data_IF_105606839689
#
_entry.id   IF_105606839689
#
_cell.length_a   1.000
_cell.length_b   1.000
_cell.length_c   1.000
_cell.angle_alpha   90.00
_cell.angle_beta   90.00
_cell.angle_gamma   90.00
#
_symmetry.space_group_name_H-M   'P 1'
#
loop_
_entity.id
_entity.type
_entity.pdbx_description
1 polymer ?
#
# COMPACT_ATOMS: atom_id res chain seq x y z
N UNK A 1 18.93 -5.04 11.33
CA UNK A 1 18.08 -5.65 10.48
C UNK A 1 16.39 -5.28 9.97
N UNK A 2 15.61 -5.13 9.57
CA UNK A 2 14.17 -4.45 9.60
C UNK A 2 13.56 -5.51 10.31
N UNK A 3 12.59 -4.52 10.88
CA UNK A 3 11.44 -5.88 11.96
C UNK A 3 9.82 -6.07 11.18
N UNK A 4 9.71 -7.09 10.97
CA UNK A 4 8.40 -7.57 10.25
C UNK A 4 7.24 -7.81 11.27
N UNK A 5 6.27 -8.00 11.83
CA UNK A 5 4.97 -8.15 12.41
C UNK A 5 4.19 -9.16 11.82
N UNK A 6 4.42 -10.46 11.99
CA UNK A 6 2.95 -11.13 11.11
C UNK A 6 2.22 -11.71 12.24
N UNK A 7 0.71 -11.09 11.74
CA UNK A 7 -0.70 -11.55 12.10
C UNK A 7 -1.46 -11.99 11.57
N UNK A 8 -1.83 -13.21 12.48
CA UNK A 8 -2.62 -14.30 11.47
C UNK A 8 -3.04 -15.27 12.94
N UNK A 9 -4.27 -15.83 12.68
CA UNK A 9 -4.85 -16.88 13.75
C UNK A 9 -4.62 -18.25 12.48
N UNK A 10 -4.11 -18.58 12.07
CA UNK A 10 -3.44 -19.57 11.56
C UNK A 10 -2.07 -19.92 12.34
N UNK A 11 -1.77 -20.52 13.32
CA UNK A 11 -0.49 -20.82 14.01
C UNK A 11 0.59 -21.55 12.88
N UNK A 12 0.14 -22.46 12.11
CA UNK A 12 0.55 -23.48 10.80
C UNK A 12 1.16 -22.07 9.92
N UNK A 13 0.26 -21.20 9.05
CA UNK A 13 0.61 -20.11 8.56
C UNK A 13 2.00 -19.20 9.35
N UNK A 14 1.67 -18.57 10.67
CA UNK A 14 2.30 -17.74 11.23
C UNK A 14 4.16 -18.80 11.29
N UNK A 15 4.15 -19.68 11.76
CA UNK A 15 5.22 -20.58 11.39
C UNK A 15 5.89 -20.70 10.52
N UNK A 16 5.14 -20.81 9.24
CA UNK A 16 6.04 -20.77 8.20
C UNK A 16 6.67 -19.77 7.57
N UNK A 17 5.97 -18.71 7.77
CA UNK A 17 6.33 -17.17 6.95
C UNK A 17 7.10 -16.96 8.00
N UNK A 18 7.10 -17.05 9.50
CA UNK A 18 8.50 -16.78 10.67
C UNK A 18 9.51 -17.37 10.25
N UNK A 19 9.64 -18.58 9.89
CA UNK A 19 10.96 -19.41 9.12
C UNK A 19 10.90 -18.34 7.87
N UNK A 20 10.75 -18.45 7.22
CA UNK A 20 10.86 -17.77 5.32
C UNK A 20 11.53 -16.25 6.04
N UNK A 21 10.83 -15.58 6.89
CA UNK A 21 11.30 -14.06 6.69
C UNK A 21 12.61 -14.56 7.66
N UNK A 22 12.93 -15.18 8.37
CA UNK A 22 13.82 -14.76 9.15
C UNK A 22 15.18 -15.56 8.08
N UNK A 23 14.80 -16.49 7.44
CA UNK A 23 15.76 -17.02 6.24
C UNK A 23 16.84 -16.15 5.48
N UNK A 24 15.29 -15.04 4.83
CA UNK A 24 15.77 -13.81 3.96
C UNK A 24 16.42 -12.26 5.36
N UNK A 25 16.64 -12.72 6.49
CA UNK A 25 17.53 -11.80 7.12
C UNK A 25 16.50 -10.51 7.55
N UNK A 26 15.33 -10.81 7.98
CA UNK A 26 14.25 -10.52 8.72
C UNK A 26 14.45 -10.50 10.42
N UNK A 27 14.28 -9.73 11.44
CA UNK A 27 13.56 -9.82 12.54
C UNK A 27 12.11 -10.26 12.81
N UNK A 28 11.65 -10.99 13.45
CA UNK A 28 10.48 -11.62 12.98
C UNK A 28 9.71 -11.04 14.03
N UNK A 29 8.88 -10.81 14.23
CA UNK A 29 7.92 -10.67 15.57
C UNK A 29 6.14 -11.45 15.40
N UNK A 30 5.45 -12.29 15.99
CA UNK A 30 4.16 -12.76 15.17
C UNK A 30 3.28 -12.83 16.62
N UNK A 31 1.99 -12.34 15.95
CA UNK A 31 0.48 -12.53 17.10
C UNK A 31 -0.36 -12.91 16.25
N UNK A 32 -0.94 -13.87 17.29
CA UNK A 32 -2.21 -14.52 16.62
C UNK A 32 -3.75 -13.82 16.44
N UNK A 33 -3.59 -12.42 17.19
CA UNK A 33 -5.19 -12.26 17.09
C UNK A 33 -4.72 -10.08 17.03
N UNK A 34 -6.09 -9.63 16.88
CA UNK A 34 -6.14 -8.14 16.33
C UNK A 34 -5.12 -7.12 17.95
N UNK A 35 -5.37 -7.79 18.85
CA UNK A 35 -5.00 -7.26 20.40
C UNK A 35 -3.53 -7.52 20.28
N UNK A 36 -3.15 -8.39 20.53
CA UNK A 36 -1.44 -8.82 20.22
C UNK A 36 -1.05 -7.97 18.93
N UNK A 37 -1.59 -7.87 18.42
CA UNK A 37 -0.74 -7.48 16.99
C UNK A 37 -0.48 -5.68 17.36
N UNK A 38 -1.50 -4.95 18.21
CA UNK A 38 -1.50 -3.62 18.69
C UNK A 38 -0.29 -3.20 19.54
N UNK A 39 -0.05 -4.39 20.61
CA UNK A 39 0.64 -4.78 21.43
C UNK A 39 2.10 -5.07 20.94
N UNK A 40 2.12 -5.82 19.92
CA UNK A 40 2.95 -5.60 19.67
C UNK A 40 3.85 -4.88 18.41
N UNK A 41 2.94 -4.14 18.05
CA UNK A 41 3.43 -3.25 17.33
C UNK A 41 3.97 -1.74 18.21
N UNK A 42 2.96 -1.70 18.94
CA UNK A 42 3.91 -0.90 19.73
C UNK A 42 5.53 -0.99 20.83
N UNK A 43 5.24 -2.33 21.24
CA UNK A 43 6.59 -2.78 21.71
C UNK A 43 7.59 -2.85 20.72
N UNK A 44 7.73 -3.18 19.23
CA UNK A 44 8.36 -3.61 18.75
C UNK A 44 9.10 -2.65 17.62
N UNK A 45 7.77 -1.69 17.22
CA UNK A 45 8.19 -0.62 16.55
C UNK A 45 8.83 -1.26 14.76
N UNK A 46 7.54 -1.92 14.20
CA UNK A 46 7.87 -2.72 13.05
C UNK A 46 8.10 -1.76 11.74
N UNK A 47 9.19 -2.38 10.92
CA UNK A 47 8.87 -1.58 9.72
C UNK A 47 7.70 -1.79 8.72
N UNK A 48 7.39 -2.99 9.03
CA UNK A 48 6.30 -3.37 7.91
C UNK A 48 4.95 -4.29 9.10
N UNK A 49 4.13 -4.52 8.75
CA UNK A 49 3.09 -5.00 9.49
C UNK A 49 2.39 -6.45 8.22
N UNK A 50 2.45 -7.73 8.26
CA UNK A 50 1.53 -8.52 7.41
C UNK A 50 0.35 -9.27 8.58
N UNK A 51 -0.67 -8.30 8.12
CA UNK A 51 -1.87 -8.57 8.41
C UNK A 51 -2.98 -9.23 7.87
N UNK A 52 -3.41 -10.26 8.75
CA UNK A 52 -4.66 -10.99 8.22
C UNK A 52 -5.77 -9.73 8.54
N UNK A 53 -6.67 -10.19 7.30
CA UNK A 53 -8.25 -9.53 7.22
C UNK A 53 -8.92 -10.26 8.35
N UNK A 54 -8.93 -11.54 8.28
CA UNK A 54 -10.37 -12.31 8.84
C UNK A 54 -9.64 -12.76 9.86
N UNK A 55 -9.59 -12.54 11.45
CA UNK A 55 -8.81 -12.67 12.67
C UNK A 55 -10.58 -12.67 13.70
N UNK A 56 -10.32 -13.72 14.62
CA UNK A 56 -11.26 -13.46 15.61
C UNK A 56 -11.31 -12.01 16.78
N UNK A 57 -12.35 -11.89 16.97
CA UNK A 57 -12.31 -10.58 18.35
C UNK A 57 -11.87 -9.36 17.07
N UNK A 58 -10.85 -8.79 17.34
CA UNK A 58 -10.91 -7.45 16.45
C UNK A 58 -9.74 -7.91 15.00
N UNK A 59 -10.83 -7.68 13.69
CA UNK A 59 -10.11 -7.92 12.88
C UNK A 59 -8.80 -6.95 12.60
N UNK A 60 -8.41 -7.12 11.00
CA UNK A 60 -7.22 -6.55 10.43
C UNK A 60 -7.83 -5.09 9.60
N UNK A 61 -9.11 -4.71 9.78
CA UNK A 61 -9.58 -3.38 9.69
C UNK A 61 -9.36 -3.06 10.26
N UNK A 62 -10.17 -3.31 11.64
CA UNK A 62 -10.03 -2.63 12.95
C UNK A 62 -8.34 -2.10 13.60
N UNK A 63 -8.11 -3.16 13.36
CA UNK A 63 -5.67 -3.09 13.73
C UNK A 63 -5.58 -2.02 13.23
N UNK A 64 -5.67 -1.56 11.71
CA UNK A 64 -5.70 -0.91 10.93
C UNK A 64 -6.04 0.69 11.07
N UNK A 65 -6.89 1.11 11.71
CA UNK A 65 -8.29 1.77 12.10
C UNK A 65 -7.87 2.50 13.46
N UNK A 66 -7.09 1.70 14.48
CA UNK A 66 -6.20 2.08 15.49
C UNK A 66 -4.98 2.33 15.32
N UNK A 67 -4.09 1.30 14.83
CA UNK A 67 -3.01 2.48 14.35
C UNK A 67 -2.97 3.57 13.63
N UNK A 68 -3.81 3.93 12.58
CA UNK A 68 -4.06 5.11 11.58
C UNK A 68 -4.64 6.03 12.67
N UNK A 69 -5.53 5.98 13.51
CA UNK A 69 -6.06 6.81 14.67
C UNK A 69 -5.11 7.45 15.79
N UNK A 70 -3.92 6.54 16.05
CA UNK A 70 -2.84 7.29 16.75
C UNK A 70 -1.59 7.45 16.02
N UNK A 71 -2.20 8.06 15.14
CA UNK A 71 -0.91 8.14 13.53
C UNK A 71 0.19 7.38 13.58
N UNK A 72 0.18 6.19 13.69
CA UNK A 72 0.76 5.13 13.43
C UNK A 72 1.07 4.53 11.73
N UNK A 73 1.99 5.38 11.42
CA UNK A 73 2.60 5.21 9.79
C UNK A 73 3.17 3.50 9.47
N UNK A 74 3.24 3.01 10.17
CA UNK A 74 3.94 1.51 9.59
C UNK A 74 2.87 1.27 8.35
N UNK A 75 3.83 0.66 7.83
CA UNK A 75 3.68 -0.06 6.60
C UNK A 75 2.69 -1.04 6.40
N UNK A 76 1.61 -1.28 5.96
CA UNK A 76 1.05 -2.45 6.56
C UNK A 76 0.41 -3.08 5.14
N UNK A 77 0.73 -4.64 4.71
CA UNK A 77 0.55 -5.65 3.73
C UNK A 77 -0.70 -6.57 4.55
N UNK A 78 -1.84 -6.44 3.91
CA UNK A 78 -3.59 -6.69 4.26
C UNK A 78 -3.38 -8.41 3.53
N UNK A 79 -3.55 -9.43 4.51
CA UNK A 79 -3.12 -10.88 3.57
C UNK A 79 -5.31 -10.87 3.59
N UNK A 80 -5.67 -10.90 2.29
CA UNK A 80 -6.87 -12.06 1.94
C UNK A 80 -7.81 -12.49 1.49
N UNK A 81 -8.89 -13.48 1.70
CA UNK A 81 -9.06 -14.30 1.57
C UNK A 81 -10.10 -13.57 -0.22
N UNK A 82 -9.89 -14.66 -1.31
CA UNK A 82 -10.34 -14.54 -2.69
C UNK A 82 -11.77 -13.81 -2.76
N UNK A 83 -12.57 -13.98 -2.09
CA UNK A 83 -14.06 -13.98 -1.87
C UNK A 83 -14.84 -12.26 -1.78
N UNK A 84 -13.46 -11.47 -1.46
CA UNK A 84 -13.72 -10.26 -0.61
C UNK A 84 -13.75 -9.29 -1.47
N UNK A 85 -14.13 -9.53 -2.80
CA UNK A 85 -14.07 -8.03 -3.98
C UNK A 85 -15.04 -6.79 -3.46
N UNK A 86 -16.24 -7.24 -2.18
CA UNK A 86 -16.34 -6.09 -2.05
C UNK A 86 -16.24 -5.47 -0.80
N UNK A 87 -15.82 -6.39 -0.08
CA UNK A 87 -14.41 -5.90 0.73
C UNK A 87 -13.31 -5.14 1.09
N UNK A 88 -12.34 -5.32 -0.54
CA UNK A 88 -11.46 -4.69 -0.63
C UNK A 88 -11.71 -3.50 -0.70
N UNK A 89 -12.57 -2.97 -1.47
CA UNK A 89 -13.08 -1.41 -1.33
C UNK A 89 -13.08 -1.29 0.14
N UNK A 90 -13.28 -1.74 0.89
CA UNK A 90 -13.40 -1.15 2.50
C UNK A 90 -12.17 -1.26 3.01
N UNK A 91 -11.33 -2.41 2.63
CA UNK A 91 -9.93 -2.45 3.32
C UNK A 91 -8.87 -1.64 2.71
N UNK A 92 -9.20 -1.12 1.67
CA UNK A 92 -8.05 0.05 1.30
C UNK A 92 -8.65 1.13 1.52
N UNK A 93 -10.27 1.50 1.77
CA UNK A 93 -10.23 2.63 2.29
C UNK A 93 -9.75 2.88 3.93
N UNK A 94 -9.61 1.94 4.76
CA UNK A 94 -8.97 1.37 6.09
C UNK A 94 -7.46 2.25 6.25
N UNK A 95 -6.85 2.42 5.29
CA UNK A 95 -5.48 2.72 5.17
C UNK A 95 -4.02 1.62 5.34
N UNK A 96 -4.83 0.60 4.69
CA UNK A 96 -3.41 -0.64 4.23
C UNK A 96 -2.69 0.01 2.74
N UNK A 97 -1.38 -0.44 3.02
CA UNK A 97 -0.47 0.06 1.89
C UNK A 97 -0.80 -1.00 0.88
N UNK A 98 -0.47 -2.05 0.52
CA UNK A 98 -0.83 -2.93 -0.04
C UNK A 98 -1.67 -4.23 0.24
N UNK A 99 -1.65 -5.31 -0.52
CA UNK A 99 -2.76 -6.92 -0.48
C UNK A 99 -2.48 -7.68 -1.07
N UNK A 100 -2.50 -8.70 -0.39
CA UNK A 100 -2.49 -10.12 -1.10
C UNK A 100 -3.22 -10.98 -0.90
N UNK A 101 -3.91 -11.59 -1.84
CA UNK A 101 -5.12 -12.74 -1.79
C UNK A 101 -4.58 -14.13 -1.39
N UNK A 102 -4.85 -14.72 -0.46
CA UNK A 102 -5.25 -16.39 0.02
C UNK A 102 -5.55 -16.97 -1.00
N UNK A 103 -4.61 -17.95 -1.72
CA UNK A 103 -3.30 -18.95 -1.69
C UNK A 103 -2.81 -17.80 -2.20
N UNK A 104 -1.26 -17.38 -1.58
CA UNK A 104 -0.17 -16.83 -2.35
C UNK A 104 0.95 -18.06 -2.11
N UNK A 105 2.14 -17.39 -2.86
CA UNK A 105 3.33 -18.34 -2.61
C UNK A 105 3.91 -17.08 -1.98
N UNK A 106 5.02 -17.72 -0.83
CA UNK A 106 5.85 -16.82 0.31
C UNK A 106 6.56 -15.79 -1.02
N UNK A 107 7.17 -16.31 -2.51
CA UNK A 107 8.17 -15.64 -2.56
C UNK A 107 7.30 -14.05 -2.80
N UNK A 108 6.21 -14.32 -3.85
CA UNK A 108 5.07 -13.11 -3.62
C UNK A 108 5.09 -11.93 -3.16
N UNK A 109 4.48 -13.03 -1.74
CA UNK A 109 4.89 -11.75 -0.27
C UNK A 109 5.68 -11.28 0.03
N UNK A 110 7.12 -11.93 0.17
CA UNK A 110 8.30 -11.14 0.54
C UNK A 110 8.59 -10.47 -0.33
N UNK A 111 8.42 -10.12 -2.46
CA UNK A 111 8.35 -9.40 -3.00
C UNK A 111 7.96 -8.23 -3.06
N UNK A 112 6.15 -8.35 -2.57
CA UNK A 112 6.05 -7.07 -1.80
C UNK A 112 6.19 -6.34 -0.81
N UNK A 113 7.01 -7.27 0.28
CA UNK A 113 7.20 -6.93 1.54
C UNK A 113 8.64 -5.63 1.48
N UNK A 114 9.46 -5.93 0.40
CA UNK A 114 10.78 -5.83 -0.22
C UNK A 114 10.55 -4.29 -0.83
N UNK A 115 9.28 -4.19 -2.04
CA UNK A 115 8.58 -3.29 -2.32
C UNK A 115 8.53 -2.20 -1.47
N UNK A 116 7.44 -2.68 -0.36
CA UNK A 116 7.02 -1.52 0.23
C UNK A 116 7.87 -1.39 1.31
N UNK A 117 9.08 -1.72 1.46
CA UNK A 117 10.42 -1.34 2.46
C UNK A 117 11.06 -0.32 1.51
N UNK A 118 11.32 -0.64 0.49
CA UNK A 118 12.43 -0.23 -0.38
C UNK A 118 11.46 1.60 -0.58
N UNK A 119 10.21 1.12 -0.87
CA UNK A 119 9.08 2.55 -0.93
C UNK A 119 9.50 3.97 0.53
N UNK A 120 9.55 2.97 1.24
CA UNK A 120 9.21 3.56 2.80
C UNK A 120 10.98 4.97 2.68
N UNK A 121 12.14 4.36 1.97
CA UNK A 121 13.38 5.13 2.29
C UNK A 121 12.85 6.52 1.87
N UNK A 122 13.73 7.16 2.36
CA UNK A 122 13.82 8.63 2.14
C UNK A 122 13.91 8.93 0.59
N UNK A 123 13.97 9.15 0.03
CA UNK A 123 14.56 9.80 -2.32
C UNK A 123 15.46 11.02 -0.96
N UNK A 124 16.36 10.83 -1.35
CA UNK A 124 17.81 12.33 -1.30
C UNK A 124 17.09 13.34 -1.92
N UNK A 125 16.21 13.09 -3.08
CA UNK A 125 16.01 15.02 -3.69
C UNK A 125 14.93 15.04 -3.01
N UNK A 126 14.94 16.39 -2.17
CA UNK A 126 14.00 17.48 -1.87
C UNK A 126 13.04 18.21 -3.11
N UNK A 127 12.72 17.14 -3.91
CA UNK A 127 11.95 17.74 -4.87
C UNK A 127 10.68 17.55 -4.51
N UNK A 128 9.68 18.69 -5.31
CA UNK A 128 8.64 18.84 -5.11
C UNK A 128 7.75 18.81 -6.64
N UNK A 129 7.39 17.41 -7.21
CA UNK A 129 6.69 16.72 -8.51
C UNK A 129 5.31 17.67 -8.14
N UNK A 130 5.04 18.08 -9.66
CA UNK A 130 3.73 19.29 -9.63
C UNK A 130 3.20 19.02 -11.37
N UNK A 131 1.74 19.17 -11.28
CA UNK A 131 1.17 19.17 -12.47
C UNK A 131 0.03 19.67 -12.30
N UNK A 132 -0.46 21.00 -12.75
CA UNK A 132 -1.70 22.05 -12.28
C UNK A 132 -1.53 22.47 -11.30
N UNK A 133 -2.27 22.30 -10.85
CA UNK A 133 -2.54 22.35 -9.03
C UNK A 133 -2.13 21.72 -8.17
N UNK A 134 -1.39 20.14 -8.90
CA UNK A 134 -1.08 19.05 -7.87
C UNK A 134 0.06 19.19 -7.43
N UNK A 135 0.59 19.15 -6.49
CA UNK A 135 1.77 18.62 -5.63
C UNK A 135 1.88 17.73 -5.25
N UNK A 136 3.58 17.67 -4.93
CA UNK A 136 3.57 15.77 -4.23
C UNK A 136 4.95 16.36 -3.57
N UNK A 137 4.95 16.70 -2.91
CA UNK A 137 6.79 16.37 -2.09
C UNK A 137 7.31 15.21 -1.19
N UNK A 138 7.96 14.96 -1.83
CA UNK A 138 8.89 13.72 -2.09
C UNK A 138 9.85 13.47 -0.72
N UNK A 139 10.28 14.46 0.26
CA UNK A 139 10.77 14.36 1.22
C UNK A 139 10.19 14.31 2.10
N UNK A 140 8.64 14.62 2.70
CA UNK A 140 7.88 14.78 3.00
C UNK A 140 6.69 13.63 3.28
N UNK A 141 6.43 13.58 1.60
CA UNK A 141 5.40 12.21 1.14
C UNK A 141 4.16 12.81 1.36
N UNK A 142 4.24 14.38 1.49
CA UNK A 142 2.93 14.93 1.63
C UNK A 142 2.34 15.42 0.18
N UNK A 143 0.83 15.31 -0.05
CA UNK A 143 0.61 15.34 -1.18
C UNK A 143 -0.77 16.60 -1.31
N UNK A 144 -0.88 17.46 -1.69
CA UNK A 144 -1.75 18.74 -1.99
C UNK A 144 -2.53 18.86 -3.48
N UNK A 145 -3.66 19.28 -3.19
CA UNK A 145 -4.42 20.04 -4.56
C UNK A 145 -5.23 21.33 -4.43
N UNK A 146 -5.00 22.08 -4.97
CA UNK A 146 -5.54 23.66 -5.23
C UNK A 146 -5.33 24.55 -3.50
N UNK A 147 -3.94 23.85 -3.17
CA UNK A 147 -3.85 24.04 -1.30
C UNK A 147 -4.34 23.24 -0.63
N UNK A 148 -5.17 22.07 -0.73
CA UNK A 148 -5.80 21.35 0.22
C UNK A 148 -4.93 20.23 0.34
N UNK A 149 -4.29 19.89 1.34
CA UNK A 149 -3.43 18.51 1.54
C UNK A 149 -4.45 17.26 1.83
N UNK A 150 -3.88 16.51 1.30
CA UNK A 150 -4.72 14.37 1.68
C UNK A 150 -3.27 14.03 1.60
N UNK A 151 -3.64 12.99 2.89
CA UNK A 151 -3.09 11.72 3.08
C UNK A 151 -2.67 10.44 1.66
N UNK A 152 -1.74 10.07 1.33
CA UNK A 152 -1.49 9.22 0.96
C UNK A 152 -0.41 7.87 1.48
N UNK A 153 -1.21 6.50 1.35
CA UNK A 153 -0.75 5.22 1.46
C UNK A 153 0.64 5.47 1.03
N UNK A 154 1.64 4.55 0.85
CA UNK A 154 2.77 4.37 0.28
C UNK A 154 2.73 3.49 -0.93
N UNK A 155 1.70 2.94 -1.49
CA UNK A 155 1.59 2.40 -2.75
C UNK A 155 0.83 3.78 -3.70
N UNK A 156 -0.26 4.48 -3.20
CA UNK A 156 -0.84 5.65 -3.70
C UNK A 156 0.54 6.53 -3.84
N UNK A 157 1.15 6.74 -3.02
CA UNK A 157 2.28 8.05 -3.79
C UNK A 157 3.36 7.66 -4.33
N UNK A 158 3.67 6.35 -4.39
CA UNK A 158 4.43 5.87 -5.62
C UNK A 158 3.70 5.97 -7.14
N UNK A 159 2.39 4.86 -6.79
CA UNK A 159 1.56 5.62 -8.22
C UNK A 159 0.96 7.15 -8.51
N UNK A 160 1.12 8.11 -7.61
CA UNK A 160 1.18 9.48 -7.93
C UNK A 160 2.29 9.84 -8.33
N UNK A 161 3.29 9.66 -7.62
CA UNK A 161 4.86 10.18 -8.17
C UNK A 161 5.23 9.54 -9.40
N UNK A 162 4.76 8.52 -10.07
CA UNK A 162 5.08 7.65 -11.34
C UNK A 162 4.13 8.66 -12.51
N UNK A 163 3.02 8.88 -12.60
CA UNK A 163 2.49 10.02 -12.51
C UNK A 163 2.86 10.94 -13.18
N UNK A 164 3.27 11.82 -12.49
CA UNK A 164 3.91 12.96 -11.71
C UNK A 164 5.57 13.03 -12.78
N UNK A 165 6.00 12.13 -12.44
CA UNK A 165 7.24 12.18 -13.27
C UNK A 165 7.13 12.16 -15.01
N UNK A 166 5.83 11.37 -15.44
CA UNK A 166 5.41 10.99 -16.71
C UNK A 166 4.12 12.30 -16.99
N UNK A 167 4.29 13.39 -17.15
CA UNK A 167 2.64 14.12 -17.46
C UNK A 167 2.74 14.02 -19.21
N UNK A 168 1.77 13.83 -19.10
CA UNK A 168 1.02 13.95 -20.83
C UNK A 168 1.61 12.66 -21.23
N UNK A 169 2.11 11.85 -20.66
CA UNK A 169 2.51 10.61 -21.39
C UNK A 169 1.28 9.59 -21.15
N UNK A 170 0.97 8.82 -21.95
CA UNK A 170 0.36 7.28 -21.96
C UNK A 170 1.31 6.35 -21.05
N UNK A 171 1.22 6.03 -20.21
CA UNK A 171 1.32 5.00 -19.09
C UNK A 171 0.69 3.50 -19.50
N UNK A 172 1.24 2.63 -20.12
CA UNK A 172 0.54 1.24 -20.07
C UNK A 172 0.99 0.60 -18.84
N UNK A 173 -0.99 -0.08 -18.88
CA UNK A 173 -1.03 -0.70 -17.32
C UNK A 173 0.27 -1.60 -17.11
N UNK A 174 1.27 -2.73 -17.76
CA UNK A 174 1.87 -3.08 -16.99
C UNK A 174 3.64 -2.28 -16.86
N UNK A 175 3.60 -1.17 -17.30
CA UNK A 175 4.79 -0.05 -16.94
C UNK A 175 4.01 0.29 -15.69
N UNK A 176 2.91 0.65 -15.28
CA UNK A 176 2.36 1.15 -13.94
C UNK A 176 2.21 -0.32 -13.24
N UNK A 177 2.53 -1.28 -13.03
CA UNK A 177 2.18 -2.54 -12.36
C UNK A 177 3.45 -2.80 -11.80
N UNK A 178 4.72 -2.44 -12.86
CA UNK A 178 6.03 -3.15 -12.92
C UNK A 178 6.67 -1.66 -12.08
N UNK A 179 6.45 -0.59 -12.52
CA UNK A 179 7.05 0.54 -11.91
C UNK A 179 6.66 0.12 -9.94
N UNK A 180 5.28 0.25 -9.66
CA UNK A 180 4.82 0.26 -8.82
C UNK A 180 4.66 -1.12 -7.91
N UNK A 181 4.54 -2.25 -8.29
CA UNK A 181 4.75 -3.54 -7.64
C UNK A 181 6.13 -4.58 -7.92
N UNK A 182 6.34 -4.27 -9.10
CA UNK A 182 7.56 -4.98 -9.07
C UNK A 182 7.43 -5.50 -10.48
N UNK A 183 8.91 -6.34 -11.22
CA UNK A 183 8.79 -7.20 -11.87
C UNK A 183 7.58 -8.39 -12.47
N UNK A 184 7.99 -8.95 -10.98
CA UNK A 184 7.47 -10.66 -11.05
C UNK A 184 6.08 -9.97 -10.42
N UNK A 185 4.88 -9.39 -10.69
CA UNK A 185 3.83 -8.79 -10.26
C UNK A 185 3.06 -9.63 -11.40
N UNK A 186 2.31 -10.96 -10.99
CA UNK A 186 1.61 -11.66 -11.70
C UNK A 186 0.31 -11.65 -10.59
N UNK A 187 0.11 -10.23 -9.89
CA UNK A 187 -1.34 -9.61 -9.09
C UNK A 187 -2.75 -9.74 -9.80
N UNK A 188 -3.64 -9.78 -9.60
CA UNK A 188 -5.19 -9.87 -9.84
C UNK A 188 -4.97 -8.41 -10.97
N UNK A 189 -5.73 -8.91 -12.11
CA UNK A 189 -6.30 -7.79 -12.98
C UNK A 189 -6.22 -6.78 -12.82
N UNK A 190 -7.15 -6.49 -11.68
CA UNK A 190 -8.01 -5.34 -11.52
C UNK A 190 -7.42 -4.33 -10.44
N UNK A 191 -5.54 -4.65 -9.67
CA UNK A 191 -5.21 -3.68 -8.28
C UNK A 191 -5.12 -2.24 -8.90
N UNK A 192 -4.86 -2.33 -10.27
CA UNK A 192 -4.24 -1.00 -10.35
C UNK A 192 -5.64 -0.10 -10.61
N UNK A 193 -6.97 -0.64 -10.73
CA UNK A 193 -7.59 -0.23 -10.96
C UNK A 193 -8.25 0.63 -9.75
N UNK A 194 -8.51 -0.35 -8.75
CA UNK A 194 -8.52 0.04 -7.41
C UNK A 194 -7.53 1.20 -7.15
N UNK A 195 -6.05 1.19 -7.11
CA UNK A 195 -5.37 2.54 -6.61
C UNK A 195 -5.65 3.35 -7.35
N UNK A 196 -5.71 3.21 -9.19
CA UNK A 196 -6.54 5.07 -9.51
C UNK A 196 -7.85 4.99 -8.82
N UNK A 197 -8.62 4.53 -8.37
CA UNK A 197 -10.01 4.63 -8.02
C UNK A 197 -9.74 5.97 -6.47
N UNK A 198 -8.64 5.22 -5.78
CA UNK A 198 -8.96 5.78 -4.76
C UNK A 198 -7.60 6.96 -4.83
N UNK A 199 -6.36 7.23 -5.49
CA UNK A 199 -5.87 8.90 -5.98
C UNK A 199 -6.61 9.49 -6.61
N UNK A 200 -7.43 9.20 -7.64
CA UNK A 200 -8.68 10.12 -8.17
C UNK A 200 -9.86 10.83 -6.89
N UNK A 201 -10.25 9.80 -5.88
CA UNK A 201 -10.89 10.02 -5.10
C UNK A 201 -10.12 10.82 -3.66
N UNK A 202 -9.07 10.57 -3.23
CA UNK A 202 -8.48 11.53 -2.54
C UNK A 202 -7.91 13.74 -3.43
N UNK A 203 -7.66 12.99 -4.36
CA UNK A 203 -7.33 14.15 -5.47
C UNK A 203 -8.70 15.26 -5.72
N UNK A 204 -9.57 14.53 -6.21
CA UNK A 204 -10.87 15.09 -6.42
C UNK A 204 -11.96 15.34 -5.27
N UNK A 205 -11.34 15.12 -4.21
CA UNK A 205 -12.45 15.26 -3.00
C UNK A 205 -12.85 16.53 -2.71
N UNK A 206 -12.16 17.93 -3.12
CA UNK A 206 -12.28 19.15 -3.38
C UNK A 206 -13.61 19.66 -4.27
N UNK A 207 -14.14 18.12 -5.34
CA UNK A 207 -14.45 19.25 -6.37
C UNK A 207 -13.74 19.01 -7.68
N UNK A 208 -12.37 19.27 -7.62
CA UNK A 208 -11.17 19.52 -8.66
C UNK A 208 -11.60 18.78 -10.04
N UNK A 209 -10.72 18.74 -11.02
CA UNK A 209 -11.46 18.33 -12.17
C UNK A 209 -10.46 17.35 -12.44
N UNK A 210 -10.87 16.11 -12.86
CA UNK A 210 -9.91 14.89 -13.06
C UNK A 210 -8.69 14.94 -14.11
N UNK A 211 -7.74 14.84 -13.67
CA UNK A 211 -6.47 14.33 -14.22
C UNK A 211 -6.00 13.48 -14.22
N UNK A 212 -6.13 12.61 -13.53
CA UNK A 212 -5.31 11.06 -13.79
C UNK A 212 -6.85 10.67 -14.74
N UNK A 213 -6.43 10.43 -15.88
CA UNK A 213 -7.33 10.10 -17.44
C UNK A 213 -7.22 8.51 -17.94
N UNK A 214 -8.24 7.96 -17.92
CA UNK A 214 -8.18 6.28 -18.53
C UNK A 214 -8.32 6.55 -20.24
N UNK A 215 -7.07 5.83 -20.68
CA UNK A 215 -7.18 5.57 -22.21
C UNK A 215 -7.73 3.95 -22.18
N UNK A 216 -8.69 3.92 -23.07
CA UNK A 216 -9.30 2.84 -23.07
C UNK A 216 -8.45 1.38 -23.89
N UNK A 217 -8.16 0.73 -23.23
CA UNK A 217 -7.55 -0.92 -23.95
C UNK A 217 -6.06 -0.39 -23.83
N UNK A 218 -5.37 0.64 -23.30
CA UNK A 218 -4.19 1.16 -23.12
C UNK A 218 -3.40 1.21 -21.89
N UNK A 219 -4.10 2.51 -20.93
CA UNK A 219 -3.76 2.39 -19.81
C UNK A 219 -4.19 3.70 -18.93
N UNK A 220 -3.60 4.56 -18.55
CA UNK A 220 -3.92 6.22 -17.80
C UNK A 220 -2.77 6.97 -18.53
N UNK A 221 -3.63 8.34 -18.21
CA UNK A 221 -2.22 9.51 -18.73
C UNK A 221 -2.89 10.63 -17.31
N UNK A 222 -1.71 11.03 -16.60
CA UNK A 222 -1.90 12.23 -16.05
C UNK A 222 -1.64 13.82 -17.10
N UNK A 223 -3.06 14.14 -17.52
CA UNK A 223 -3.45 15.65 -18.55
C UNK A 223 -4.63 16.37 -17.76
N UNK A 224 -4.57 17.85 -17.60
CA UNK A 224 -5.64 18.66 -18.02
C UNK A 224 -6.65 18.10 -19.27
N UNK A 225 -7.84 18.39 -19.13
CA UNK A 225 -8.71 18.45 -20.18
C UNK A 225 -8.41 19.65 -21.30
#
# INVERSE_FOLDING_TARGET
MATVLIVDDDVKLLTMLRRTFIYEGFDVVTAANGEQALTQAQAHQPAVIILDWLMPGLDGIEVIRCLRGANNRVLILMLTARDAIEDRVQGLDSGADDYLVKPFAPVELLARVHALLRRAEPSDSGDVLGYGDLRLDLATRAASRGGRQFELTATEFDLLRFFLRHPRQVLRREQILQEVWGYDFEGEDNVLEVYISYVRKKAEAGGEPRLIQTVRSVGYILREE
#
